data_IF_665273138639
#
_entry.id   IF_665273138639
#
_cell.length_a   1.000
_cell.length_b   1.000
_cell.length_c   1.000
_cell.angle_alpha   90.00
_cell.angle_beta   90.00
_cell.angle_gamma   90.00
#
_symmetry.space_group_name_H-M   'P 1'
#
loop_
_entity.id
_entity.type
_entity.pdbx_description
1 polymer ?
#
# COMPACT_ATOMS: atom_id res chain seq x y z
N UNK A 1 22.96 -3.23 -9.69
CA UNK A 1 22.29 -3.09 -10.72
C UNK A 1 20.60 -3.71 -10.02
N UNK A 2 19.17 -3.18 -10.24
CA UNK A 2 18.21 -3.89 -9.89
C UNK A 2 17.68 -5.21 -10.74
N UNK A 3 17.38 -6.23 -10.25
CA UNK A 3 17.34 -7.49 -11.04
C UNK A 3 16.12 -7.61 -11.56
N UNK A 4 15.95 -7.39 -12.93
CA UNK A 4 14.65 -7.28 -13.40
C UNK A 4 13.96 -8.96 -13.11
N UNK A 5 12.57 -9.01 -12.80
CA UNK A 5 12.08 -9.89 -12.71
C UNK A 5 10.54 -9.90 -13.35
N UNK A 6 10.18 -11.29 -14.11
CA UNK A 6 8.92 -11.22 -14.91
C UNK A 6 7.92 -11.91 -13.80
N UNK A 7 6.51 -11.07 -13.76
CA UNK A 7 5.86 -11.66 -13.07
C UNK A 7 4.68 -12.38 -14.11
N UNK A 8 4.44 -13.27 -14.50
CA UNK A 8 3.13 -13.51 -15.25
C UNK A 8 1.94 -13.17 -14.71
N UNK A 9 1.13 -13.07 -16.05
CA UNK A 9 -0.33 -12.15 -15.58
C UNK A 9 -1.09 -12.06 -16.96
N UNK A 10 -2.37 -12.25 -16.39
CA UNK A 10 -3.33 -11.97 -17.80
C UNK A 10 -3.36 -10.79 -18.60
N UNK A 11 -3.68 -11.48 -19.98
CA UNK A 11 -3.52 -10.15 -20.64
C UNK A 11 -4.88 -8.93 -19.76
N UNK A 12 -5.94 -9.48 -19.62
CA UNK A 12 -7.05 -8.79 -18.77
C UNK A 12 -6.40 -7.95 -17.92
N UNK A 13 -5.50 -8.33 -16.92
CA UNK A 13 -5.05 -7.93 -15.65
C UNK A 13 -4.34 -6.68 -16.77
N UNK A 14 -3.06 -7.23 -17.55
CA UNK A 14 -2.47 -6.29 -17.99
C UNK A 14 -3.06 -4.87 -18.45
N UNK A 15 -4.00 -5.22 -18.96
CA UNK A 15 -4.80 -3.75 -19.55
C UNK A 15 -5.58 -2.97 -19.05
N UNK A 16 -5.77 -3.62 -17.83
CA UNK A 16 -6.09 -2.77 -16.81
C UNK A 16 -5.19 -2.01 -15.96
N UNK A 17 -4.17 -2.90 -15.84
CA UNK A 17 -2.81 -2.18 -15.00
C UNK A 17 -2.78 -1.00 -16.31
N UNK A 18 -2.88 -0.92 -17.18
CA UNK A 18 -2.42 0.04 -17.93
C UNK A 18 -3.54 1.19 -17.75
N UNK A 19 -4.70 1.17 -17.87
CA UNK A 19 -6.06 2.05 -17.00
C UNK A 19 -5.40 3.08 -15.89
N UNK A 20 -4.34 2.05 -14.62
CA UNK A 20 -4.31 3.14 -13.75
C UNK A 20 -3.00 3.90 -14.05
N UNK A 21 -1.97 3.85 -15.35
CA UNK A 21 -0.91 4.40 -15.18
C UNK A 21 -1.05 6.04 -16.36
N UNK A 22 -0.44 6.97 -16.06
CA UNK A 22 0.05 8.29 -16.81
C UNK A 22 0.78 8.18 -17.79
N UNK A 23 0.48 9.06 -18.92
CA UNK A 23 1.79 9.04 -20.15
C UNK A 23 3.04 9.73 -19.41
N UNK A 24 3.68 8.41 -19.74
CA UNK A 24 4.96 8.09 -19.70
C UNK A 24 5.53 7.17 -18.32
N UNK A 25 4.57 7.06 -17.29
CA UNK A 25 4.85 5.73 -16.31
C UNK A 25 5.07 4.31 -17.16
N UNK A 26 5.93 3.71 -15.95
CA UNK A 26 6.00 2.16 -16.81
C UNK A 26 5.34 1.39 -15.73
N UNK A 27 5.07 0.39 -15.89
CA UNK A 27 4.59 -0.85 -15.40
C UNK A 27 4.65 -0.99 -13.86
N UNK A 28 6.44 -0.89 -13.77
CA UNK A 28 6.91 -0.77 -12.26
C UNK A 28 6.11 0.57 -11.26
N UNK A 29 6.15 1.30 -11.69
CA UNK A 29 5.85 2.92 -11.65
C UNK A 29 4.46 2.48 -11.20
N UNK A 30 3.29 1.88 -11.85
CA UNK A 30 2.08 1.90 -11.52
C UNK A 30 2.25 1.32 -10.32
N UNK A 31 3.01 0.11 -10.45
CA UNK A 31 3.00 -1.12 -9.26
C UNK A 31 3.15 -0.62 -8.02
N UNK A 32 4.01 0.12 -8.01
CA UNK A 32 4.93 0.67 -6.63
C UNK A 32 3.71 1.80 -6.45
N UNK A 33 3.13 2.34 -6.89
CA UNK A 33 2.00 3.46 -6.24
C UNK A 33 1.12 2.88 -5.69
N UNK A 34 0.59 1.79 -6.42
CA UNK A 34 -0.23 0.85 -5.90
C UNK A 34 -0.08 -0.06 -5.09
N UNK A 35 1.25 -0.25 -4.32
CA UNK A 35 1.51 -0.88 -3.39
C UNK A 35 1.68 0.14 -2.13
N UNK A 36 2.07 1.19 -2.08
CA UNK A 36 1.96 2.15 -1.78
C UNK A 36 0.98 2.91 -0.92
N UNK A 37 0.01 2.77 -2.07
CA UNK A 37 -1.61 3.44 -1.37
C UNK A 37 -1.84 1.83 -0.50
N UNK A 38 -1.52 0.67 -0.88
CA UNK A 38 -2.20 -0.52 -0.03
C UNK A 38 -1.34 -0.28 1.40
N UNK A 39 -0.01 0.57 1.44
CA UNK A 39 0.87 0.08 2.16
C UNK A 39 0.33 0.99 3.49
N UNK A 40 -0.17 2.00 2.79
CA UNK A 40 -0.86 3.49 3.56
C UNK A 40 -1.98 3.30 3.96
N UNK A 41 -3.29 2.45 3.27
CA UNK A 41 -4.08 2.18 4.06
C UNK A 41 -4.20 1.15 4.83
N UNK A 42 -3.61 -0.08 4.99
CA UNK A 42 -2.91 -1.08 6.05
C UNK A 42 -2.24 -0.52 7.31
N UNK A 43 -1.46 0.86 6.75
CA UNK A 43 -1.16 1.38 8.29
C UNK A 43 -2.24 2.47 8.94
N UNK A 44 -2.86 2.67 8.22
CA UNK A 44 -3.97 3.60 8.42
C UNK A 44 -4.55 2.95 9.18
N UNK A 45 -5.03 1.63 8.93
CA UNK A 45 -6.07 0.52 9.52
C UNK A 45 -5.59 0.19 10.63
N UNK A 46 -4.62 -0.32 10.77
CA UNK A 46 -3.35 -0.74 12.18
C UNK A 46 -3.59 0.82 12.95
N UNK A 47 -3.30 1.96 12.91
CA UNK A 47 -3.13 2.77 13.46
C UNK A 47 -4.65 2.98 14.20
N UNK A 48 -5.73 2.85 13.50
CA UNK A 48 -7.04 3.20 13.75
C UNK A 48 -7.32 1.80 14.84
N UNK A 49 -7.07 1.22 14.83
CA UNK A 49 -7.16 0.02 15.76
C UNK A 49 -6.47 0.53 17.12
N UNK A 50 -5.09 0.85 17.15
CA UNK A 50 -4.15 1.15 18.25
C UNK A 50 -4.68 3.04 18.83
N UNK A 51 -5.84 3.15 18.00
CA UNK A 51 -6.44 4.26 18.31
C UNK A 51 -7.81 4.91 19.09
N UNK A 52 -8.63 3.47 18.65
CA UNK A 52 -9.51 2.83 19.66
C UNK A 52 -9.06 2.22 20.98
N UNK A 53 -8.48 1.67 21.27
CA UNK A 53 -7.50 1.27 22.28
C UNK A 53 -6.77 2.27 23.38
N UNK A 54 -6.91 3.61 22.55
CA UNK A 54 -6.25 4.46 23.36
C UNK A 54 -7.23 5.34 24.47
N UNK A 55 -8.63 5.02 24.39
CA UNK A 55 -9.16 5.74 25.28
C UNK A 55 -9.48 5.04 26.67
N UNK A 56 -8.50 3.25 26.97
CA UNK A 56 -8.40 2.35 27.71
C UNK A 56 -6.86 2.46 28.32
N UNK A 57 -5.98 3.52 28.04
CA UNK A 57 -4.79 3.25 28.61
C UNK A 57 -4.91 4.44 30.21
N UNK A 58 -4.65 4.03 30.50
CA UNK A 58 -4.64 4.82 32.15
C UNK A 58 -3.29 5.11 32.50
N UNK A 59 -3.16 6.72 32.63
CA UNK A 59 -1.91 6.88 32.85
C UNK A 59 -0.76 6.12 34.15
N UNK A 60 0.29 6.07 33.88
CA UNK A 60 1.19 5.31 35.07
C UNK A 60 1.57 6.44 36.18
N UNK A 61 0.91 7.95 36.15
CA UNK A 61 1.69 9.21 37.00
C UNK A 61 0.42 9.12 37.78
N UNK A 62 -0.55 8.14 38.10
CA UNK A 62 -1.03 7.93 38.60
C UNK A 62 -0.67 6.24 40.28
N UNK A 63 -0.02 6.28 39.93
CA UNK A 63 0.28 5.45 41.02
C UNK A 63 1.36 5.72 41.98
#
# INVERSE_FOLDING_TARGET
MATTTTIPTTKTIRDRLKTYGQKGETYSDILTRLMDAVDRDEFMDRMYQRLEEKDQFVSLDDL
#
